data_IF_551987652663
#
_entry.id   IF_551987652663
#
_cell.length_a   1.000
_cell.length_b   1.000
_cell.length_c   1.000
_cell.angle_alpha   90.00
_cell.angle_beta   90.00
_cell.angle_gamma   90.00
#
_symmetry.space_group_name_H-M   'P 1'
#
loop_
_entity.id
_entity.type
_entity.pdbx_description
1 polymer ?
#
# COMPACT_ATOMS: atom_id res chain seq x y z
N UNK A 1 -8.31 7.50 4.95
CA UNK A 1 -7.50 6.77 3.91
C UNK A 1 -6.07 7.73 3.69
N UNK A 2 -5.75 8.94 3.73
CA UNK A 2 -5.49 10.03 3.72
C UNK A 2 -3.81 9.17 4.34
N UNK A 3 -4.25 9.27 6.47
CA UNK A 3 -3.32 8.34 6.95
C UNK A 3 -2.48 6.86 6.52
N UNK A 4 -3.22 5.99 5.78
CA UNK A 4 -3.06 4.87 5.36
C UNK A 4 -2.16 5.04 3.98
N UNK A 5 -2.79 5.78 3.17
CA UNK A 5 -1.30 6.22 2.31
C UNK A 5 -0.20 7.16 2.63
N UNK A 6 0.08 8.07 3.24
CA UNK A 6 0.92 8.36 3.96
C UNK A 6 1.54 7.36 4.92
N UNK A 7 0.89 6.21 5.62
CA UNK A 7 1.79 4.85 5.98
C UNK A 7 2.66 3.71 4.89
N UNK A 8 1.68 3.98 3.58
CA UNK A 8 2.35 3.30 2.71
C UNK A 8 3.07 3.94 1.72
N UNK A 9 3.36 5.22 1.98
CA UNK A 9 4.55 6.27 1.26
C UNK A 9 5.62 5.94 2.03
N UNK A 10 5.74 6.28 3.28
CA UNK A 10 6.65 5.84 4.64
C UNK A 10 7.21 4.55 4.04
N UNK A 11 6.87 3.26 4.58
CA UNK A 11 7.16 2.28 3.96
C UNK A 11 7.48 2.24 2.91
N UNK A 12 7.25 2.43 1.93
CA UNK A 12 8.43 2.59 0.88
C UNK A 12 9.56 3.14 0.40
N UNK A 13 9.56 4.43 1.26
CA UNK A 13 10.74 5.24 1.53
C UNK A 13 12.08 4.49 2.38
N UNK A 14 11.28 4.14 3.34
CA UNK A 14 12.18 2.99 4.45
C UNK A 14 12.70 2.23 3.94
N UNK A 15 11.59 1.07 3.14
CA UNK A 15 12.14 -0.52 3.31
C UNK A 15 12.35 -0.51 1.60
N UNK A 16 11.76 0.02 0.79
CA UNK A 16 11.87 -0.85 -0.72
C UNK A 16 13.35 -0.10 -1.55
N UNK A 17 13.98 0.37 -1.05
CA UNK A 17 15.11 1.27 -1.74
C UNK A 17 14.52 1.59 -3.30
N UNK A 18 13.44 1.95 -3.61
CA UNK A 18 13.10 2.31 -5.16
C UNK A 18 13.20 3.40 -5.34
N UNK A 19 13.31 3.51 -7.08
CA UNK A 19 14.24 4.70 -7.38
C UNK A 19 12.86 5.69 -8.21
N UNK A 20 11.63 4.67 -7.70
CA UNK A 20 10.26 5.54 -8.58
C UNK A 20 9.41 5.13 -7.37
N UNK A 21 8.79 6.07 -7.27
CA UNK A 21 7.18 5.43 -6.61
C UNK A 21 6.04 6.53 -7.37
N UNK A 22 5.58 6.17 -7.28
CA UNK A 22 4.08 6.77 -8.22
C UNK A 22 2.64 6.36 -7.15
N UNK A 23 2.15 7.61 -7.59
CA UNK A 23 0.49 7.72 -6.67
C UNK A 23 -0.15 8.08 -8.08
N UNK A 24 -1.14 6.81 -7.64
CA UNK A 24 -2.29 7.09 -8.51
C UNK A 24 -3.62 7.36 -8.51
N UNK A 25 -4.55 8.29 -8.56
CA UNK A 25 -6.05 8.40 -7.84
C UNK A 25 -7.31 7.77 -8.86
N UNK A 26 -8.04 7.27 -8.50
CA UNK A 26 -8.94 6.65 -9.45
C UNK A 26 -10.16 6.66 -8.75
N UNK A 27 -11.07 6.60 -9.44
CA UNK A 27 -12.82 7.09 -8.72
C UNK A 27 -13.14 5.74 -10.30
N UNK A 28 -13.54 4.71 -10.09
CA UNK A 28 -13.85 4.01 -10.45
C UNK A 28 -15.52 3.94 -10.70
N UNK A 29 -15.89 4.22 -9.75
CA UNK A 29 -17.63 4.74 -9.54
C UNK A 29 -17.86 5.52 -9.29
N UNK A 30 -18.92 6.75 -9.15
CA UNK A 30 -19.17 7.56 -8.69
C UNK A 30 -19.02 7.66 -7.39
N UNK A 31 -19.38 7.19 -6.24
CA UNK A 31 -18.81 7.01 -5.15
C UNK A 31 -17.88 6.32 -4.11
N UNK A 32 -16.69 5.97 -5.52
CA UNK A 32 -15.48 4.82 -5.03
C UNK A 32 -14.63 5.91 -5.53
N UNK A 33 -13.48 5.50 -3.89
CA UNK A 33 -12.18 6.09 -4.91
C UNK A 33 -11.30 5.22 -4.31
N UNK A 34 -10.29 4.80 -5.36
CA UNK A 34 -9.03 4.04 -5.31
C UNK A 34 -8.12 4.86 -5.21
N UNK A 35 -7.03 4.51 -4.73
CA UNK A 35 -5.67 5.09 -4.48
C UNK A 35 -4.63 3.79 -5.13
N UNK A 36 -3.82 3.80 -5.19
CA UNK A 36 -2.41 2.95 -5.17
C UNK A 36 -1.11 3.82 -5.28
N UNK A 37 -0.59 3.10 -4.77
CA UNK A 37 1.06 3.61 -4.61
C UNK A 37 1.67 2.45 -4.91
N UNK A 38 2.44 2.72 -5.80
CA UNK A 38 3.28 1.96 -6.57
C UNK A 38 4.65 2.11 -6.70
N UNK A 39 5.58 1.35 -6.15
CA UNK A 39 7.14 1.93 -6.14
C UNK A 39 7.76 0.36 -6.83
N UNK A 40 8.89 0.44 -7.18
CA UNK A 40 10.00 -0.08 -8.21
C UNK A 40 10.78 -0.60 -7.15
N UNK A 41 10.60 -0.61 -5.78
CA UNK A 41 11.71 -1.13 -5.20
C UNK A 41 12.19 -2.26 -4.80
N UNK A 42 12.58 -2.93 -3.84
CA UNK A 42 12.91 -4.71 -3.35
C UNK A 42 12.21 -5.51 -3.68
N UNK A 43 10.84 -5.26 -3.36
CA UNK A 43 9.79 -5.75 -2.58
C UNK A 43 10.05 -6.87 -1.72
N UNK A 44 9.21 -8.10 -1.71
CA UNK A 44 9.45 -9.11 -1.11
C UNK A 44 8.67 -10.49 -1.54
N UNK A 45 8.78 -11.00 -0.47
CA UNK A 45 7.90 -12.50 -1.02
C UNK A 45 6.73 -12.61 -0.21
N UNK A 46 4.95 -12.64 -0.85
CA UNK A 46 4.37 -13.15 0.01
C UNK A 46 4.45 -13.74 1.56
N UNK A 47 5.42 -14.94 0.79
CA UNK A 47 5.60 -16.03 2.20
C UNK A 47 6.26 -15.80 3.08
N UNK A 48 7.16 -14.90 3.16
CA UNK A 48 8.35 -14.19 3.53
C UNK A 48 8.43 -12.89 4.03
N UNK A 49 7.41 -12.30 4.58
CA UNK A 49 7.34 -10.91 4.91
C UNK A 49 8.40 -10.90 6.14
N UNK A 50 9.16 -9.90 6.13
CA UNK A 50 9.53 -9.12 7.39
C UNK A 50 8.97 -9.07 8.37
N UNK A 51 9.17 -9.28 9.74
CA UNK A 51 8.73 -8.50 10.83
C UNK A 51 8.31 -7.20 10.89
N UNK A 52 9.14 -6.51 10.85
CA UNK A 52 8.97 -4.57 10.51
C UNK A 52 7.96 -4.66 9.52
N UNK A 53 7.96 -5.29 8.21
CA UNK A 53 6.82 -5.33 7.45
C UNK A 53 5.01 -5.34 7.94
N UNK A 54 5.10 -6.77 8.45
CA UNK A 54 4.02 -6.89 8.86
C UNK A 54 3.58 -6.27 9.94
N UNK A 55 3.98 -4.90 10.76
CA UNK A 55 3.28 -4.24 11.83
C UNK A 55 2.80 -3.59 10.71
N UNK A 56 3.67 -2.82 9.64
CA UNK A 56 3.30 -1.80 9.11
C UNK A 56 2.07 -2.01 8.05
N UNK A 57 2.01 -3.05 7.33
CA UNK A 57 0.94 -3.89 6.30
C UNK A 57 -0.56 -3.89 7.36
N UNK A 58 -0.39 -4.71 8.68
CA UNK A 58 -1.20 -4.85 9.26
C UNK A 58 -2.04 -3.29 9.53
N UNK A 59 -0.97 -2.05 10.18
CA UNK A 59 -1.58 -1.24 10.76
C UNK A 59 -1.99 -0.35 9.01
N UNK A 60 -1.81 -0.71 8.07
CA UNK A 60 -2.34 0.28 6.70
C UNK A 60 -3.65 -0.54 6.66
N UNK A 61 -3.85 -2.19 6.89
CA UNK A 61 -5.39 -2.89 6.54
C UNK A 61 -5.57 -2.34 7.65
N UNK A 62 -6.03 -1.83 9.11
CA UNK A 62 -6.44 -1.49 10.02
C UNK A 62 -7.13 -0.09 10.12
N UNK A 63 -6.14 0.71 9.48
CA UNK A 63 -6.75 2.02 8.81
C UNK A 63 -7.74 2.13 8.45
N UNK A 64 -7.54 1.46 6.99
CA UNK A 64 -8.54 1.36 5.99
C UNK A 64 -9.97 1.19 6.67
N UNK A 65 -9.74 -0.31 7.60
CA UNK A 65 -11.30 -0.81 7.95
C UNK A 65 -11.84 0.50 8.71
N UNK A 66 -10.87 0.78 10.13
CA UNK A 66 -11.92 1.78 10.59
C UNK A 66 -12.46 3.04 10.07
N UNK A 67 -12.40 3.57 8.79
CA UNK A 67 -12.51 4.45 7.95
C UNK A 67 -13.96 3.67 6.95
N UNK A 68 -14.04 2.29 6.65
CA UNK A 68 -15.51 1.67 5.93
C UNK A 68 -14.59 1.21 4.83
N UNK A 69 -13.01 1.14 4.52
CA UNK A 69 -12.27 1.08 3.46
C UNK A 69 -11.50 -0.27 3.39
N UNK A 70 -10.95 -0.61 2.58
CA UNK A 70 -10.02 -1.98 2.09
C UNK A 70 -8.84 -1.48 1.71
N UNK A 71 -7.52 -2.43 2.37
CA UNK A 71 -6.18 -2.05 1.82
C UNK A 71 -5.91 -3.43 1.17
N UNK A 72 -4.87 -3.21 -0.10
CA UNK A 72 -4.79 -5.06 -0.77
C UNK A 72 -2.88 -4.44 -0.94
N UNK A 73 -2.24 -5.25 -0.54
CA UNK A 73 -0.43 -5.31 -0.56
C UNK A 73 -0.23 -6.11 -1.73
N UNK A 74 0.40 -6.08 -2.50
CA UNK A 74 0.84 -7.12 -3.56
C UNK A 74 2.15 -6.53 -3.94
N UNK A 75 2.84 -7.71 -3.61
CA UNK A 75 4.59 -7.32 -3.77
C UNK A 75 4.94 -8.59 -4.27
N UNK A 76 6.09 -8.44 -5.28
CA UNK A 76 7.07 -9.08 -6.25
C UNK A 76 8.11 -8.94 -5.93
N UNK A 77 9.27 -9.91 -5.70
CA UNK A 77 10.67 -9.67 -5.05
C UNK A 77 11.80 -9.00 -6.05
N UNK A 78 12.11 -7.97 -5.82
CA UNK A 78 13.26 -7.78 -7.46
C UNK A 78 11.93 -7.20 -8.22
N UNK A 79 10.66 -6.89 -7.97
CA UNK A 79 10.40 -6.13 -8.53
C UNK A 79 9.59 -5.16 -8.60
N UNK A 80 8.74 -5.11 -7.01
CA UNK A 80 8.38 -3.54 -6.65
C UNK A 80 7.00 -4.21 -5.51
N UNK A 81 6.34 -3.21 -5.29
CA UNK A 81 4.75 -3.46 -4.39
C UNK A 81 4.10 -2.31 -4.48
N UNK A 82 2.84 -3.02 -4.66
CA UNK A 82 1.59 -2.13 -4.92
C UNK A 82 1.22 -2.33 -3.63
N UNK A 83 0.24 -0.99 -3.10
CA UNK A 83 -0.28 -0.80 -2.26
C UNK A 83 -2.09 0.16 -3.14
N UNK A 84 -2.74 -0.97 -2.93
CA UNK A 84 -4.09 -0.19 -3.15
C UNK A 84 -5.49 -0.26 -2.48
N UNK A 85 -6.04 1.19 -2.00
CA UNK A 85 -6.42 1.59 -1.08
C UNK A 85 -7.64 1.73 -1.67
N UNK A 86 -8.89 1.68 -1.20
CA UNK A 86 -10.10 1.38 -2.03
C UNK A 86 -11.31 1.83 -0.63
N UNK A 87 -12.20 3.23 -0.62
CA UNK A 87 -13.18 3.69 -0.05
C UNK A 87 -14.11 3.88 -0.88
N UNK A 88 -15.61 3.17 -0.50
CA UNK A 88 -15.71 2.19 0.68
C UNK A 88 -15.27 1.23 0.18
N UNK A 89 -15.23 0.26 1.12
CA UNK A 89 -14.99 -1.14 0.77
C UNK A 89 -16.11 -2.08 0.14
#
# INVERSE_FOLDING_TARGET
ITEAALQAIENSERHSKCTVLELKLNSPEASVISVQIVDNGRGFRPDRVPRARLGIRGSIVNRMALVGGTAKITSILSVGTVVTLRWPE
#
